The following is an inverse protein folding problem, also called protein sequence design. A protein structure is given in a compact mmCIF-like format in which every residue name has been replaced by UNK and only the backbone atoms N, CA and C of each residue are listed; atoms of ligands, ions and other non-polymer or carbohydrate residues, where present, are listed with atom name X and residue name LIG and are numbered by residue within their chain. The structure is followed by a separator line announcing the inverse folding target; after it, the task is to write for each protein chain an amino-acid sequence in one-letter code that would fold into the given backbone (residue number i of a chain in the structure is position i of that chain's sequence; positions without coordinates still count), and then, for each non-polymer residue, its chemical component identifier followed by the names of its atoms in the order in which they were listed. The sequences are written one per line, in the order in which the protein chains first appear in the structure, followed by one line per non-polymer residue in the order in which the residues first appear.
data_IF_672940733229
#
_entry.id   IF_672940733229
#
_cell.length_a   1.000
_cell.length_b   1.000
_cell.length_c   1.000
_cell.angle_alpha   90.00
_cell.angle_beta   90.00
_cell.angle_gamma   90.00
#
_symmetry.space_group_name_H-M   'P 1'
#
loop_
_entity.id
_entity.type
_entity.pdbx_description
1 polymer ?
#
# COMPACT_ATOMS: atom_id res chain seq x y z
N UNK A 1 16.32 18.26 8.47
CA UNK A 1 16.93 16.65 8.84
C UNK A 1 15.39 16.02 8.33
N UNK A 2 14.41 16.81 9.11
CA UNK A 2 13.07 15.81 9.23
C UNK A 2 12.03 15.90 7.37
N UNK A 3 12.78 16.88 6.62
CA UNK A 3 12.38 16.39 5.47
C UNK A 3 13.20 15.34 4.72
N UNK A 4 14.37 15.35 4.94
CA UNK A 4 15.23 13.84 4.60
C UNK A 4 14.77 12.74 4.76
N UNK A 5 14.64 12.78 6.02
CA UNK A 5 13.80 11.62 6.88
C UNK A 5 12.42 11.29 5.91
N UNK A 6 11.94 12.00 5.63
CA UNK A 6 9.95 11.50 4.87
C UNK A 6 10.38 10.96 3.34
N UNK A 7 11.13 11.71 3.37
CA UNK A 7 11.97 11.54 1.53
C UNK A 7 12.60 10.05 1.25
N UNK A 8 13.14 9.32 2.59
CA UNK A 8 13.79 8.08 2.34
C UNK A 8 12.83 6.96 3.10
N UNK A 9 11.61 7.62 3.83
CA UNK A 9 11.14 6.54 3.61
C UNK A 9 10.06 6.46 2.96
N UNK A 10 9.73 7.70 2.02
CA UNK A 10 8.64 7.74 0.45
C UNK A 10 9.74 6.58 -0.44
N UNK A 11 10.89 6.70 -0.65
CA UNK A 11 11.92 5.66 -0.82
C UNK A 11 11.50 4.33 -0.93
N UNK A 12 11.37 3.90 0.47
CA UNK A 12 10.55 2.53 0.88
C UNK A 12 9.53 2.06 0.58
N UNK A 13 8.34 3.21 0.69
CA UNK A 13 6.96 2.94 0.12
C UNK A 13 7.55 2.69 -1.48
N UNK A 14 7.52 3.65 -2.29
CA UNK A 14 7.84 3.39 -3.90
C UNK A 14 8.68 1.82 -3.73
N UNK A 15 9.68 1.65 -3.74
CA UNK A 15 10.77 0.22 -3.43
C UNK A 15 9.43 -1.33 -2.81
N UNK A 16 8.63 -0.51 -2.09
CA UNK A 16 7.28 -1.87 -1.66
C UNK A 16 6.02 -2.05 -3.36
N UNK A 17 6.14 -1.15 -4.48
CA UNK A 17 5.14 -0.96 -5.29
C UNK A 17 6.16 -1.62 -6.32
N UNK A 18 7.46 -1.40 -6.89
CA UNK A 18 7.92 -1.64 -8.23
C UNK A 18 8.92 -2.65 -7.44
N UNK A 19 9.06 -3.34 -6.66
CA UNK A 19 10.46 -4.72 -6.20
C UNK A 19 10.05 -4.95 -5.57
N UNK A 20 8.99 -6.00 -5.82
CA UNK A 20 8.23 -6.88 -4.92
C UNK A 20 8.83 -8.68 -4.95
N UNK A 21 9.76 -8.89 -5.71
CA UNK A 21 10.45 -10.13 -5.86
C UNK A 21 11.85 -9.98 -4.66
N UNK A 22 12.56 -8.89 -4.93
CA UNK A 22 13.94 -8.59 -4.23
C UNK A 22 13.59 -9.16 -2.55
N UNK A 23 14.84 -9.96 -2.09
CA UNK A 23 15.16 -10.70 -1.13
C UNK A 23 14.35 -10.25 0.11
N UNK A 24 14.93 -8.48 0.44
CA UNK A 24 14.16 -7.46 1.20
C UNK A 24 13.20 -7.04 1.23
N UNK A 25 11.88 -7.40 -0.13
CA UNK A 25 10.50 -7.32 0.13
C UNK A 25 10.46 -8.92 0.56
N UNK A 26 10.86 -9.94 0.55
CA UNK A 26 10.32 -11.18 0.97
C UNK A 26 10.41 -11.48 2.33
N UNK A 27 11.63 -10.66 2.89
CA UNK A 27 12.26 -10.42 4.54
C UNK A 27 11.09 -9.70 5.30
N UNK A 28 10.21 -8.55 4.49
CA UNK A 28 9.44 -7.90 5.07
C UNK A 28 7.94 -8.86 5.39
N UNK A 29 7.84 -9.64 3.96
CA UNK A 29 6.46 -10.10 3.74
C UNK A 29 6.98 -11.65 4.47
N UNK A 30 7.55 -12.11 5.04
CA UNK A 30 8.39 -13.13 6.06
C UNK A 30 7.68 -12.39 7.68
N UNK A 31 8.11 -11.36 7.76
CA UNK A 31 8.28 -10.20 9.00
C UNK A 31 6.38 -10.08 9.52
N UNK A 32 5.77 -9.32 8.34
CA UNK A 32 4.69 -8.80 8.77
C UNK A 32 3.31 -9.14 8.20
N UNK A 33 3.55 -10.14 7.03
CA UNK A 33 2.79 -10.99 6.37
C UNK A 33 1.95 -9.93 5.27
N UNK A 34 1.27 -10.34 4.19
CA UNK A 34 1.08 -10.07 2.66
C UNK A 34 -0.53 -10.51 3.27
N UNK A 35 -1.15 -9.60 2.64
CA UNK A 35 -2.63 -9.45 2.22
C UNK A 35 -3.02 -8.74 1.50
N UNK A 36 -3.89 -8.76 0.13
CA UNK A 36 -3.84 -8.70 -0.43
C UNK A 36 -3.26 -8.13 -1.87
N UNK A 37 -2.21 -8.23 -1.89
CA UNK A 37 -0.90 -8.10 -2.66
C UNK A 37 0.30 -7.29 -1.86
N UNK A 38 -0.12 -6.52 -0.46
CA UNK A 38 0.06 -5.64 0.08
C UNK A 38 0.97 -5.95 1.81
N UNK A 39 1.51 -5.18 2.06
CA UNK A 39 2.66 -6.03 3.35
C UNK A 39 1.37 -5.26 4.50
N UNK A 40 1.18 -6.09 5.34
CA UNK A 40 0.22 -5.66 6.47
C UNK A 40 0.49 -4.85 7.49
N UNK A 41 -0.30 -4.06 8.22
CA UNK A 41 0.57 -2.90 9.15
C UNK A 41 1.25 -3.88 10.18
N UNK A 42 0.81 -5.10 10.30
CA UNK A 42 1.51 -5.55 11.48
C UNK A 42 1.06 -5.16 12.81
N UNK A 43 0.21 -4.71 13.16
CA UNK A 43 0.01 -3.96 14.12
C UNK A 43 0.55 -3.76 15.29
N UNK A 44 0.51 -3.57 16.83
CA UNK A 44 1.45 -3.09 17.35
C UNK A 44 2.43 -3.76 17.70
N UNK A 45 3.08 -5.50 17.06
CA UNK A 45 4.12 -5.92 16.90
C UNK A 45 5.24 -5.04 16.13
N UNK A 46 4.61 -4.46 15.20
CA UNK A 46 5.91 -3.66 13.92
C UNK A 46 6.78 -2.55 15.02
N UNK A 47 8.36 -2.34 13.83
CA UNK A 47 8.75 -2.07 14.59
C UNK A 47 8.06 0.06 14.89
N UNK A 48 8.87 0.51 15.32
CA UNK A 48 8.53 2.40 15.33
C UNK A 48 9.07 2.11 13.71
N UNK A 49 10.39 1.53 13.40
CA UNK A 49 10.17 2.65 11.84
C UNK A 49 9.45 1.74 10.55
N UNK A 50 8.95 0.40 11.33
CA UNK A 50 7.98 0.22 9.91
C UNK A 50 6.11 0.96 10.19
N UNK A 51 5.94 1.61 11.19
CA UNK A 51 4.91 1.74 11.46
C UNK A 51 4.93 3.22 10.82
N UNK A 52 6.14 3.95 11.27
CA UNK A 52 6.53 5.46 9.97
C UNK A 52 6.46 5.19 8.85
N UNK A 53 6.62 4.24 8.00
CA UNK A 53 6.45 3.44 6.66
C UNK A 53 4.99 3.55 6.55
N UNK A 54 4.25 2.59 7.50
CA UNK A 54 3.06 2.30 7.38
C UNK A 54 2.51 3.86 7.08
N UNK A 55 1.90 4.61 8.24
CA UNK A 55 1.81 6.15 8.27
C UNK A 55 1.92 6.84 6.83
N UNK A 56 2.85 7.16 6.51
CA UNK A 56 3.14 7.68 4.77
C UNK A 56 2.47 6.80 3.53
N UNK A 57 2.23 5.23 3.79
CA UNK A 57 2.17 4.53 3.18
C UNK A 57 0.63 4.66 2.84
N UNK A 58 -0.35 4.44 3.76
CA UNK A 58 -1.59 4.17 3.86
C UNK A 58 -2.51 5.59 4.22
N UNK A 59 -1.71 6.91 4.40
CA UNK A 59 -1.84 8.70 4.60
C UNK A 59 -2.55 8.34 6.06
N UNK A 60 -2.18 7.57 7.01
CA UNK A 60 -2.87 7.87 8.35
C UNK A 60 -1.43 8.68 8.95
N UNK A 61 -2.11 9.74 9.22
CA UNK A 61 -1.26 11.17 10.04
C UNK A 61 -1.86 12.44 9.94
N UNK A 62 -1.54 13.43 10.66
CA UNK A 62 -1.86 14.65 10.20
C UNK A 62 -1.47 15.09 8.94
N UNK A 63 -1.54 16.55 9.12
CA UNK A 63 -1.02 17.16 8.08
C UNK A 63 -0.09 16.79 7.30
N UNK A 64 0.01 16.64 6.05
CA UNK A 64 0.96 15.92 5.39
C UNK A 64 1.41 14.15 5.22
N UNK A 65 0.59 13.84 5.88
CA UNK A 65 0.28 11.71 5.59
C UNK A 65 -0.13 11.40 4.37
N UNK A 66 -0.94 11.92 3.56
CA UNK A 66 -1.33 11.57 2.59
C UNK A 66 -0.86 11.94 1.24
N UNK A 67 0.56 12.45 1.42
CA UNK A 67 1.16 13.07 0.27
C UNK A 67 1.82 12.24 -0.35
N UNK A 68 2.58 10.97 -0.22
CA UNK A 68 2.80 9.75 -0.83
C UNK A 68 1.74 9.36 -1.61
N UNK A 69 0.91 8.90 -1.04
CA UNK A 69 -0.62 8.81 -1.77
C UNK A 69 -1.48 9.51 -2.73
N UNK A 70 -1.29 10.97 -2.29
CA UNK A 70 -1.58 11.70 -3.38
C UNK A 70 -0.55 11.85 -4.60
N UNK A 71 0.55 11.25 -4.61
CA UNK A 71 1.61 11.87 -5.36
C UNK A 71 2.17 10.19 -6.28
N UNK A 72 1.15 9.23 -6.00
CA UNK A 72 2.02 8.14 -6.78
C UNK A 72 0.60 7.68 -7.43
N UNK A 73 0.63 7.60 -8.53
CA UNK A 73 -0.28 6.50 -9.97
C UNK A 73 -0.49 5.33 -10.26
N UNK A 74 -1.15 4.26 -9.67
CA UNK A 74 -0.78 2.64 -10.27
C UNK A 74 -0.97 2.62 -11.71
N UNK A 75 -0.44 2.68 -12.70
CA UNK A 75 -1.02 1.91 -14.05
C UNK A 75 -0.84 1.15 -14.36
N UNK A 76 -2.03 0.20 -14.85
CA UNK A 76 -2.53 -0.97 -15.09
C UNK A 76 -1.81 -1.39 -16.47
N UNK A 77 -0.97 -2.58 -16.44
CA UNK A 77 -0.45 -3.22 -17.20
C UNK A 77 -1.29 -4.87 -18.07
N UNK A 78 -0.71 -5.57 -17.83
CA UNK A 78 -0.99 -6.53 -18.25
C UNK A 78 -2.28 -7.45 -17.61
N UNK A 79 -2.22 -6.54 -16.29
CA UNK A 79 -3.35 -7.06 -15.03
C UNK A 79 -3.06 -8.16 -14.05
N UNK A 80 -1.70 -8.88 -14.09
CA UNK A 80 -1.30 -9.75 -13.30
C UNK A 80 -1.44 -9.39 -12.01
N UNK A 81 -0.21 -8.14 -11.65
CA UNK A 81 -0.25 -7.96 -10.22
C UNK A 81 -1.33 -6.93 -10.06
N UNK A 82 -2.47 -7.06 -10.64
CA UNK A 82 -3.81 -6.21 -10.06
C UNK A 82 -5.49 -6.66 -9.66
N UNK A 83 -5.26 -6.18 -8.48
CA UNK A 83 -6.67 -6.75 -7.47
C UNK A 83 -7.72 -6.13 -8.31
N UNK A 84 -8.84 -6.98 -9.08
CA UNK A 84 -10.00 -6.11 -9.55
C UNK A 84 -10.76 -5.34 -8.59
N UNK A 85 -10.88 -5.83 -7.27
CA UNK A 85 -11.91 -4.73 -6.41
C UNK A 85 -11.35 -4.07 -5.54
N UNK A 86 -9.57 -4.27 -5.35
CA UNK A 86 -8.89 -3.22 -3.89
C UNK A 86 -7.77 -2.42 -5.03
N UNK A 87 -7.93 -2.58 -6.03
CA UNK A 87 -6.65 -1.57 -6.57
C UNK A 87 -7.06 -0.41 -7.25
N UNK A 88 -6.86 0.39 -7.16
CA UNK A 88 -7.57 1.81 -8.10
C UNK A 88 -7.28 1.25 -9.36
N UNK A 89 -8.49 1.92 -10.14
CA UNK A 89 -8.77 1.31 -11.86
C UNK A 89 -8.95 3.26 -12.10
N UNK A 90 -9.39 3.17 -13.55
CA UNK A 90 -9.74 4.28 -14.02
C UNK A 90 -10.55 5.73 -12.82
N UNK A 91 -9.97 6.57 -12.91
CA UNK A 91 -10.47 7.52 -11.94
C UNK A 91 -10.20 7.66 -9.73
N UNK A 92 -8.78 6.33 -9.95
CA UNK A 92 -7.92 6.37 -8.76
C UNK A 92 -8.34 6.21 -7.33
N UNK A 93 -9.64 5.63 -7.23
CA UNK A 93 -10.38 4.79 -6.51
C UNK A 93 -10.79 3.33 -6.56
N UNK A 94 -10.28 2.31 -5.57
CA UNK A 94 -10.86 1.03 -5.49
C UNK A 94 -12.27 1.17 -6.64
N UNK A 95 -12.37 0.05 -7.11
CA UNK A 95 -13.90 -0.49 -7.27
C UNK A 95 -14.95 -1.13 -6.10
N UNK A 96 -14.19 -1.75 -4.87
CA UNK A 96 -14.88 -2.02 -3.74
C UNK A 96 -15.45 -0.43 -2.70
N UNK A 97 -14.51 0.76 -3.05
CA UNK A 97 -15.11 2.11 -2.56
C UNK A 97 -16.60 2.58 -3.17
N UNK A 98 -16.26 2.07 -4.92
CA UNK A 98 -17.13 2.88 -5.99
C UNK A 98 -18.96 2.13 -5.40
N UNK A 99 -18.32 0.18 -5.57
CA UNK A 99 -19.50 -0.19 -6.16
C UNK A 99 -19.60 -1.45 -4.94
N UNK A 100 -19.66 -0.92 -3.46
CA UNK A 100 -19.71 -1.58 -2.30
C UNK A 100 -20.86 -2.58 -2.52
N UNK A 101 -22.06 -3.07 -2.67
CA UNK A 101 -22.93 -3.61 -2.94
C UNK A 101 -22.55 -4.52 -3.67
N UNK A 102 -21.62 -4.27 -5.32
CA UNK A 102 -21.44 -5.72 -6.16
C UNK A 102 -20.25 -6.10 -5.35
N UNK A 103 -19.10 -5.44 -4.46
CA UNK A 103 -18.30 -6.25 -4.01
C UNK A 103 -18.93 -7.00 -2.78
N UNK A 104 -19.55 -7.13 -2.20
CA UNK A 104 -20.07 -8.11 -1.18
C UNK A 104 -21.18 -9.26 -2.02
N UNK A 105 -21.80 -8.96 -2.88
CA UNK A 105 -21.84 -10.20 -3.84
C UNK A 105 -21.19 -10.71 -4.27
N UNK A 106 -19.95 -10.09 -4.87
CA UNK A 106 -18.73 -11.34 -5.18
C UNK A 106 -17.79 -11.74 -4.49
N UNK A 107 -17.71 -11.33 -2.48
CA UNK A 107 -17.02 -12.03 -1.73
C UNK A 107 -18.07 -12.96 -0.93
N UNK A 108 -19.27 -13.00 -1.32
CA UNK A 108 -20.16 -14.27 -0.81
C UNK A 108 -20.83 -15.03 -1.41
N UNK A 109 -19.35 -15.94 -1.70
CA UNK A 109 -19.94 -17.23 -2.61
C UNK A 109 -20.25 -17.89 -1.95
#
# INVERSE_FOLDING_TARGET
LKEFNLALLGKWCWRMLVDKEGLWFRVLAARYGVERGRLREGGGRGSSWWREIVKIRDGAGGLGSGWFRESVVKRVGDGEATFFWTDPWLGGSPLCERFGRLFDLAENK
#
